data_IF_708654039967
#
_entry.id   IF_708654039967
#
_cell.length_a   1.000
_cell.length_b   1.000
_cell.length_c   1.000
_cell.angle_alpha   90.00
_cell.angle_beta   90.00
_cell.angle_gamma   90.00
#
_symmetry.space_group_name_H-M   'P 1'
#
loop_
_entity.id
_entity.type
_entity.pdbx_description
1 polymer ?
#
# COMPACT_ATOMS: atom_id res chain seq x y z
N UNK A 1 -31.12 -46.77 -71.67
CA UNK A 1 -32.10 -46.38 -70.85
C UNK A 1 -30.95 -46.23 -69.31
N UNK A 2 -30.94 -45.67 -68.80
CA UNK A 2 -29.76 -45.60 -66.86
C UNK A 2 -30.05 -44.39 -66.69
N UNK A 3 -30.10 -43.90 -65.51
CA UNK A 3 -30.05 -42.75 -64.93
C UNK A 3 -31.66 -42.04 -64.47
N UNK A 4 -32.46 -42.61 -63.89
CA UNK A 4 -33.58 -41.94 -62.54
C UNK A 4 -33.03 -42.66 -61.46
N UNK A 5 -32.47 -43.32 -60.97
CA UNK A 5 -32.02 -43.76 -59.74
C UNK A 5 -31.02 -43.04 -59.16
N UNK A 6 -29.81 -42.48 -60.11
CA UNK A 6 -28.89 -41.61 -59.75
C UNK A 6 -29.17 -40.45 -59.43
N UNK A 7 -30.01 -39.73 -59.70
CA UNK A 7 -30.60 -38.11 -59.88
C UNK A 7 -30.77 -37.80 -58.73
N UNK A 8 -32.05 -38.86 -58.40
CA UNK A 8 -32.49 -38.60 -57.19
C UNK A 8 -31.40 -39.11 -56.26
N UNK A 9 -30.73 -39.82 -55.77
CA UNK A 9 -29.87 -40.09 -55.03
C UNK A 9 -28.81 -38.90 -54.65
N UNK A 10 -28.43 -38.05 -55.79
CA UNK A 10 -27.67 -37.22 -55.74
C UNK A 10 -28.43 -35.89 -55.30
N UNK A 11 -29.52 -35.77 -55.57
CA UNK A 11 -30.75 -34.90 -54.94
C UNK A 11 -30.98 -34.65 -53.55
N UNK A 12 -30.94 -35.91 -52.93
CA UNK A 12 -31.38 -36.15 -51.80
C UNK A 12 -30.07 -36.14 -50.65
N UNK A 13 -28.67 -36.48 -51.35
CA UNK A 13 -27.40 -36.15 -50.86
C UNK A 13 -26.89 -34.47 -50.70
N UNK A 14 -27.49 -34.26 -51.61
CA UNK A 14 -27.54 -32.42 -52.31
C UNK A 14 -28.54 -31.47 -51.20
N UNK A 15 -29.61 -31.99 -50.45
CA UNK A 15 -30.65 -31.80 -49.95
C UNK A 15 -29.87 -31.76 -48.17
N UNK A 16 -29.49 -33.30 -48.21
CA UNK A 16 -28.75 -33.46 -46.54
C UNK A 16 -27.68 -32.58 -46.61
N UNK A 17 -26.72 -32.71 -47.48
CA UNK A 17 -25.64 -31.73 -47.32
C UNK A 17 -26.22 -29.97 -46.98
N UNK A 18 -27.13 -29.41 -47.34
CA UNK A 18 -27.84 -28.07 -47.06
C UNK A 18 -28.05 -27.60 -45.86
N UNK A 19 -29.03 -28.70 -45.78
CA UNK A 19 -29.27 -29.05 -44.34
C UNK A 19 -28.26 -28.67 -42.87
N UNK A 20 -27.48 -29.67 -43.45
CA UNK A 20 -26.48 -29.87 -42.17
C UNK A 20 -25.67 -28.29 -42.54
N UNK A 21 -25.52 -27.79 -43.63
CA UNK A 21 -24.77 -26.47 -43.69
C UNK A 21 -25.36 -25.28 -42.88
N UNK A 22 -26.98 -25.33 -43.53
CA UNK A 22 -28.12 -24.36 -43.13
C UNK A 22 -27.76 -24.43 -41.36
N UNK A 23 -27.79 -25.70 -40.55
CA UNK A 23 -28.10 -26.09 -39.10
C UNK A 23 -26.24 -25.52 -38.56
N UNK A 24 -25.00 -25.87 -39.13
CA UNK A 24 -24.47 -25.27 -38.48
C UNK A 24 -24.02 -23.49 -38.57
N UNK A 25 -24.33 -22.98 -39.67
CA UNK A 25 -24.75 -21.43 -40.20
C UNK A 25 -25.54 -20.54 -38.94
N UNK A 26 -26.59 -21.54 -38.72
CA UNK A 26 -27.53 -20.95 -37.82
C UNK A 26 -26.79 -21.15 -36.17
N UNK A 27 -26.49 -22.28 -35.98
CA UNK A 27 -25.41 -22.59 -34.67
C UNK A 27 -23.91 -21.18 -34.47
N UNK A 28 -23.86 -21.30 -35.63
CA UNK A 28 -22.16 -20.18 -35.60
C UNK A 28 -22.86 -18.86 -35.54
N UNK A 29 -23.97 -18.24 -36.26
CA UNK A 29 -24.50 -16.96 -35.70
C UNK A 29 -25.02 -16.84 -34.54
N UNK A 30 -25.73 -17.75 -33.68
CA UNK A 30 -26.29 -17.65 -32.37
C UNK A 30 -24.42 -17.77 -31.38
N UNK A 31 -23.95 -19.04 -31.75
CA UNK A 31 -22.54 -18.66 -30.35
C UNK A 31 -21.83 -17.31 -30.78
N UNK A 32 -22.36 -16.66 -32.15
CA UNK A 32 -21.75 -15.32 -31.94
C UNK A 32 -22.52 -14.63 -31.26
N UNK A 33 -23.83 -14.25 -31.78
CA UNK A 33 -24.44 -13.63 -31.28
C UNK A 33 -24.24 -13.87 -29.27
N UNK A 34 -24.36 -14.78 -28.78
CA UNK A 34 -24.32 -15.24 -27.60
C UNK A 34 -22.62 -14.74 -26.99
N UNK A 35 -21.89 -15.03 -27.75
CA UNK A 35 -20.09 -14.36 -27.38
C UNK A 35 -20.29 -12.73 -27.92
N UNK A 36 -21.29 -12.30 -28.34
CA UNK A 36 -20.99 -10.66 -28.08
C UNK A 36 -21.52 -10.41 -27.35
N UNK A 37 -22.40 -10.84 -27.15
CA UNK A 37 -23.47 -10.74 -26.12
C UNK A 37 -22.87 -10.37 -24.72
N UNK A 38 -22.28 -11.68 -24.34
CA UNK A 38 -20.95 -11.72 -23.19
C UNK A 38 -20.45 -10.68 -23.15
N UNK A 39 -19.22 -10.61 -24.32
CA UNK A 39 -18.18 -9.61 -24.34
C UNK A 39 -18.70 -7.92 -24.11
N UNK A 40 -20.05 -7.60 -24.41
CA UNK A 40 -20.56 -6.32 -23.99
C UNK A 40 -20.85 -6.33 -22.60
N UNK A 41 -21.98 -7.49 -22.17
CA UNK A 41 -21.79 -6.92 -20.20
C UNK A 41 -20.77 -7.05 -19.91
N UNK A 42 -19.98 -8.12 -20.22
CA UNK A 42 -18.59 -7.70 -19.21
C UNK A 42 -17.73 -6.57 -19.19
N UNK A 43 -17.88 -5.89 -20.32
CA UNK A 43 -17.50 -4.52 -20.76
C UNK A 43 -18.21 -3.62 -19.68
N UNK A 44 -19.50 -3.62 -20.00
CA UNK A 44 -20.20 -2.86 -18.91
C UNK A 44 -20.09 -2.84 -17.53
N UNK A 45 -20.24 -4.41 -16.95
CA UNK A 45 -19.79 -4.73 -15.79
C UNK A 45 -18.55 -4.29 -14.97
N UNK A 46 -17.22 -4.04 -16.08
CA UNK A 46 -16.21 -4.02 -15.86
C UNK A 46 -16.07 -2.59 -15.87
N UNK A 47 -17.19 -1.49 -16.42
CA UNK A 47 -17.26 -0.41 -16.39
C UNK A 47 -17.62 0.39 -15.58
N UNK A 48 -18.86 -0.14 -14.47
CA UNK A 48 -19.49 -0.19 -13.59
C UNK A 48 -18.50 -0.63 -12.52
N UNK A 49 -17.41 -1.98 -12.15
CA UNK A 49 -17.06 -1.72 -11.18
C UNK A 49 -15.45 -0.92 -11.35
N UNK A 50 -15.05 -0.01 -12.27
CA UNK A 50 -14.34 1.02 -12.20
C UNK A 50 -15.20 1.70 -11.68
N UNK A 51 -15.95 2.57 -12.52
CA UNK A 51 -16.46 3.22 -11.59
C UNK A 51 -16.93 3.41 -10.39
N UNK A 52 -17.18 2.28 -9.51
CA UNK A 52 -17.63 2.06 -8.20
C UNK A 52 -15.95 2.53 -7.74
N UNK A 53 -14.99 1.61 -7.81
CA UNK A 53 -13.79 1.35 -7.55
C UNK A 53 -13.39 3.24 -7.20
N UNK A 54 -13.46 4.38 -8.42
CA UNK A 54 -13.27 5.64 -8.10
C UNK A 54 -14.22 6.35 -7.30
N UNK A 55 -15.58 5.97 -7.23
CA UNK A 55 -16.40 6.40 -6.31
C UNK A 55 -16.10 6.76 -5.00
N UNK A 56 -15.29 5.04 -4.50
CA UNK A 56 -14.70 4.41 -3.37
C UNK A 56 -13.72 5.39 -2.94
N UNK A 57 -13.00 5.84 -4.08
CA UNK A 57 -11.38 6.85 -4.41
C UNK A 57 -12.18 8.28 -3.40
N UNK A 58 -12.83 8.60 -4.01
CA UNK A 58 -13.41 9.88 -3.67
C UNK A 58 -14.40 9.73 -2.67
N UNK A 59 -14.81 8.78 -1.84
CA UNK A 59 -15.41 8.89 -0.55
C UNK A 59 -14.25 8.69 0.27
N UNK A 60 -12.91 8.26 0.19
CA UNK A 60 -11.78 7.94 0.95
C UNK A 60 -10.97 9.37 1.21
N UNK A 61 -11.03 10.11 -0.40
CA UNK A 61 -10.47 11.48 -0.45
C UNK A 61 -10.87 12.50 0.80
N UNK A 62 -12.53 12.38 0.58
CA UNK A 62 -13.43 13.27 1.84
C UNK A 62 -13.08 13.20 2.81
N UNK A 63 -12.88 11.48 3.30
CA UNK A 63 -12.64 11.14 4.66
C UNK A 63 -11.06 11.60 5.00
N UNK A 64 -10.09 11.57 4.65
CA UNK A 64 -8.54 12.15 4.98
C UNK A 64 -8.54 13.44 4.89
N UNK A 65 -9.52 14.69 3.62
CA UNK A 65 -9.47 15.79 4.14
C UNK A 65 -10.10 16.17 5.50
N UNK A 66 -11.30 15.01 5.96
CA UNK A 66 -11.99 15.84 7.22
C UNK A 66 -10.58 15.91 8.28
N UNK A 67 -9.65 14.39 8.10
CA UNK A 67 -8.99 14.45 9.44
C UNK A 67 -8.05 14.88 9.18
N UNK A 68 -7.73 16.17 9.05
CA UNK A 68 -6.60 16.92 8.97
C UNK A 68 -5.11 16.26 9.33
N UNK A 69 -5.33 15.54 10.63
CA UNK A 69 -4.18 14.46 11.50
C UNK A 69 -4.03 13.51 11.47
N UNK A 70 -4.04 12.44 10.11
CA UNK A 70 -4.33 11.46 9.70
C UNK A 70 -3.25 10.34 10.61
N UNK A 71 -2.41 10.87 11.35
CA UNK A 71 -1.75 10.28 12.44
C UNK A 71 -1.70 10.69 13.77
N UNK A 72 -2.86 11.31 14.12
CA UNK A 72 -4.13 11.26 15.52
C UNK A 72 -4.97 10.49 15.37
N UNK A 73 -4.94 9.60 14.58
CA UNK A 73 -6.46 9.06 14.74
C UNK A 73 -6.18 7.58 15.45
N UNK A 74 -7.14 7.80 16.11
CA UNK A 74 -7.11 6.06 17.47
C UNK A 74 -7.73 5.19 16.69
N UNK A 75 -8.58 5.14 15.39
CA UNK A 75 -9.27 4.12 14.83
C UNK A 75 -8.49 4.07 13.25
N UNK A 76 -7.78 3.15 12.84
CA UNK A 76 -7.14 3.16 11.81
C UNK A 76 -8.11 2.94 10.73
N UNK A 77 -8.41 3.93 9.90
CA UNK A 77 -9.92 3.64 8.78
C UNK A 77 -9.27 2.19 7.70
N UNK A 78 -8.41 1.44 8.40
CA UNK A 78 -7.77 0.12 7.45
C UNK A 78 -7.85 -0.74 8.38
N UNK A 79 -8.23 -0.47 10.03
CA UNK A 79 -8.66 -1.40 10.68
C UNK A 79 -10.09 -2.62 10.28
N UNK A 80 -9.73 -3.84 10.42
CA UNK A 80 -10.91 -4.33 10.53
C UNK A 80 -12.41 -4.18 11.39
N UNK A 81 -11.97 -3.39 12.30
CA UNK A 81 -12.60 -2.83 13.53
C UNK A 81 -13.11 -1.54 13.03
N UNK A 82 -12.64 -0.65 12.54
CA UNK A 82 -12.78 0.84 12.45
C UNK A 82 -14.12 1.28 12.73
N UNK A 83 -14.33 2.35 13.94
CA UNK A 83 -15.81 2.69 14.17
C UNK A 83 -15.75 4.28 13.96
N UNK A 84 -17.03 4.67 12.98
CA UNK A 84 -17.04 6.22 12.68
C UNK A 84 -17.42 6.92 11.30
N UNK A 85 -17.56 7.46 11.24
CA UNK A 85 -17.62 7.98 9.07
C UNK A 85 -17.28 8.16 8.41
N UNK A 86 -15.88 7.21 9.22
CA UNK A 86 -14.23 7.19 8.04
C UNK A 86 -13.92 5.84 8.55
N UNK A 87 -15.13 4.60 9.30
CA UNK A 87 -14.07 2.99 8.69
C UNK A 87 -14.42 2.43 8.09
N UNK A 88 -13.37 2.84 7.04
CA UNK A 88 -13.91 1.99 5.28
C UNK A 88 -13.34 0.93 5.00
N UNK A 89 -12.67 0.64 5.70
CA UNK A 89 -11.91 -0.66 5.31
C UNK A 89 -12.84 -2.10 6.27
N UNK A 90 -14.25 -2.09 6.38
CA UNK A 90 -14.62 -3.38 7.00
C UNK A 90 -16.09 -2.93 5.92
N UNK A 91 -16.79 -2.18 6.04
CA UNK A 91 -18.15 -2.07 4.98
C UNK A 91 -17.97 -1.98 3.74
N UNK A 92 -18.26 -2.80 3.35
CA UNK A 92 -18.58 -2.97 1.47
C UNK A 92 -20.11 -1.78 1.40
N UNK A 93 -19.43 -0.68 1.16
CA UNK A 93 -20.69 0.14 0.40
C UNK A 93 -21.42 -0.20 -0.90
N UNK A 94 -22.63 -0.31 -0.65
CA UNK A 94 -23.60 -0.35 -1.86
C UNK A 94 -23.59 0.67 -2.99
N UNK A 95 -23.76 0.44 -3.70
CA UNK A 95 -24.19 1.57 -4.68
C UNK A 95 -24.94 1.26 -5.71
N UNK A 96 -26.32 1.42 -6.15
CA UNK A 96 -26.75 1.03 -7.17
C UNK A 96 -26.86 -0.88 -7.34
N UNK A 97 -26.45 -1.99 -8.25
CA UNK A 97 -26.40 -2.66 -7.93
C UNK A 97 -24.80 -3.30 -7.79
N UNK A 98 -24.17 -2.78 -7.41
CA UNK A 98 -22.58 -3.24 -7.33
C UNK A 98 -22.32 -2.32 -5.51
N UNK A 99 -20.83 -2.73 -5.24
CA UNK A 99 -20.40 -2.36 -3.96
C UNK A 99 -18.94 -1.54 -4.23
N UNK A 100 -18.69 -1.31 -3.42
CA UNK A 100 -17.18 -0.81 -3.19
C UNK A 100 -16.54 -0.88 -1.73
N UNK A 101 -15.23 -1.99 -1.70
CA UNK A 101 -14.58 -1.01 -0.25
C UNK A 101 -13.33 -0.42 -1.03
N UNK A 102 -12.95 0.41 0.31
CA UNK A 102 -12.18 1.29 0.42
C UNK A 102 -11.04 1.54 1.46
N UNK A 103 -9.45 1.34 1.27
CA UNK A 103 -9.22 1.08 2.67
C UNK A 103 -8.11 2.45 2.26
N UNK A 104 -6.99 2.86 2.78
CA UNK A 104 -5.97 4.11 3.56
C UNK A 104 -5.03 3.90 4.43
N UNK A 105 -3.99 3.11 4.10
CA UNK A 105 -2.58 3.78 4.72
C UNK A 105 -1.57 4.55 4.85
N UNK A 106 -1.69 4.56 5.92
CA UNK A 106 -1.12 6.10 6.82
C UNK A 106 0.53 5.37 7.31
N UNK A 107 1.62 5.60 7.07
CA UNK A 107 2.83 4.80 7.27
C UNK A 107 3.46 5.33 8.84
N UNK A 108 2.68 6.24 9.67
CA UNK A 108 2.91 6.26 10.81
C UNK A 108 1.58 7.00 11.69
N UNK A 109 1.81 7.01 13.10
CA UNK A 109 0.94 7.61 14.05
C UNK A 109 2.17 8.46 15.02
N UNK A 110 1.27 9.04 16.21
CA UNK A 110 1.80 9.87 17.05
C UNK A 110 2.16 9.37 18.87
N UNK A 111 2.84 9.69 19.43
CA UNK A 111 3.43 9.64 20.88
C UNK A 111 1.93 9.95 21.70
N UNK A 112 1.16 9.29 21.86
CA UNK A 112 -0.29 9.62 22.75
C UNK A 112 0.40 10.19 23.88
N UNK A 113 1.00 9.65 24.76
CA UNK A 113 1.68 10.15 25.76
C UNK A 113 3.23 10.32 26.05
N UNK A 114 3.67 11.01 26.45
CA UNK A 114 5.01 11.78 26.53
C UNK A 114 6.10 10.47 27.51
N UNK A 115 6.90 10.68 26.89
CA UNK A 115 8.16 9.92 27.44
C UNK A 115 8.97 10.97 27.96
N UNK A 116 9.59 10.14 29.31
CA UNK A 116 9.49 11.73 30.27
C UNK A 116 11.04 12.06 30.13
N UNK A 117 12.04 10.81 29.73
CA UNK A 117 13.19 10.77 30.25
C UNK A 117 14.16 9.45 29.40
N UNK A 118 15.30 9.51 29.13
CA UNK A 118 16.20 8.64 28.09
C UNK A 118 16.17 7.30 29.28
N UNK A 119 15.32 7.34 30.44
CA UNK A 119 15.47 5.68 31.13
C UNK A 119 14.26 5.58 31.27
N UNK A 120 13.62 6.03 30.89
CA UNK A 120 11.99 5.17 30.34
C UNK A 120 12.20 3.78 30.15
N UNK A 121 11.71 2.77 30.80
CA UNK A 121 11.42 1.69 30.25
C UNK A 121 9.84 1.40 30.23
N UNK A 122 8.97 2.16 30.42
CA UNK A 122 7.49 2.07 29.89
C UNK A 122 6.93 1.99 29.06
N UNK A 123 5.74 0.92 28.39
CA UNK A 123 5.48 1.05 27.07
C UNK A 123 5.49 2.06 26.19
N UNK A 124 5.33 2.09 25.33
CA UNK A 124 4.60 3.70 24.50
C UNK A 124 3.99 3.38 24.12
N UNK A 125 3.13 4.57 24.25
CA UNK A 125 1.68 4.60 24.19
C UNK A 125 1.51 5.90 22.87
N UNK A 126 0.94 5.39 21.72
CA UNK A 126 0.50 5.81 20.54
C UNK A 126 -0.78 5.68 20.19
N UNK A 127 -1.34 6.63 19.31
CA UNK A 127 -2.64 6.79 18.95
C UNK A 127 -3.42 5.76 18.48
N UNK A 128 -2.39 4.77 17.23
CA UNK A 128 -3.05 3.66 16.86
C UNK A 128 -1.72 2.21 16.99
N UNK A 129 -1.46 1.09 16.90
CA UNK A 129 -0.91 0.11 16.82
C UNK A 129 -1.28 -0.93 15.44
N UNK A 130 -2.31 -0.75 15.49
CA UNK A 130 -3.20 -1.63 14.26
C UNK A 130 -2.88 -2.04 13.17
N UNK A 131 -1.34 -1.23 12.78
CA UNK A 131 -0.96 -1.12 11.98
C UNK A 131 1.06 -1.33 11.80
N UNK A 132 1.21 -1.65 12.84
CA UNK A 132 2.55 -2.16 13.09
C UNK A 132 2.88 -3.33 13.25
N UNK A 133 3.95 -3.96 12.47
CA UNK A 133 3.85 -5.58 13.01
C UNK A 133 3.64 -5.78 14.08
N UNK A 134 3.26 -6.97 14.59
CA UNK A 134 3.11 -7.77 16.11
C UNK A 134 4.38 -7.30 16.84
N UNK A 135 5.86 -7.78 16.38
CA UNK A 135 6.89 -7.11 17.28
C UNK A 135 8.22 -6.34 15.52
N UNK A 136 8.62 -5.62 15.94
CA UNK A 136 9.61 -4.92 15.02
C UNK A 136 10.53 -3.61 15.32
N UNK A 137 10.94 -2.87 14.70
CA UNK A 137 11.27 -1.59 15.06
C UNK A 137 10.45 -0.30 14.71
N UNK A 138 10.54 0.47 15.35
CA UNK A 138 10.03 2.11 15.31
C UNK A 138 10.81 2.85 15.08
N UNK A 139 11.10 3.95 14.60
CA UNK A 139 11.93 5.81 14.78
C UNK A 139 10.67 6.84 15.36
N UNK A 140 11.35 7.17 16.53
CA UNK A 140 10.85 8.29 17.29
C UNK A 140 10.79 9.57 17.03
N UNK A 141 10.63 10.46 16.35
CA UNK A 141 11.01 11.99 15.88
C UNK A 141 12.02 11.61 14.64
N UNK A 142 11.39 12.53 13.25
CA UNK A 142 12.15 12.80 12.35
C UNK A 142 13.92 13.10 12.28
N UNK A 143 14.31 13.35 13.55
CA UNK A 143 15.48 14.38 13.56
C UNK A 143 16.74 13.01 14.43
N UNK A 144 17.13 11.89 13.60
CA UNK A 144 17.73 11.18 14.42
C UNK A 144 19.16 11.62 14.88
N UNK A 145 19.80 12.47 14.24
CA UNK A 145 20.72 13.38 14.81
C UNK A 145 20.89 14.34 16.35
N UNK A 146 19.31 14.48 16.22
CA UNK A 146 19.20 14.88 17.37
C UNK A 146 18.30 14.76 18.01
N UNK A 147 16.57 14.70 18.79
CA UNK A 147 15.98 14.14 19.74
C UNK A 147 15.39 12.78 19.27
N UNK A 148 15.42 12.21 17.79
CA UNK A 148 15.31 10.66 17.34
C UNK A 148 15.87 10.11 17.66
N UNK A 149 15.29 8.59 17.71
CA UNK A 149 15.71 7.13 18.54
C UNK A 149 14.77 6.16 17.82
N UNK A 150 16.11 5.47 17.41
CA UNK A 150 15.04 3.98 16.81
C UNK A 150 14.89 3.26 18.71
N UNK A 151 13.91 2.44 18.24
CA UNK A 151 13.34 1.64 19.07
C UNK A 151 12.69 0.32 18.76
N UNK A 152 13.20 -0.82 19.30
CA UNK A 152 12.59 -2.11 19.27
C UNK A 152 12.02 -2.49 20.33
N UNK A 153 10.66 -3.25 19.57
CA UNK A 153 9.68 -3.32 20.69
C UNK A 153 9.22 -5.03 20.35
N UNK A 154 8.95 -5.61 21.47
CA UNK A 154 8.54 -6.90 21.55
C UNK A 154 7.29 -7.63 20.74
N UNK A 155 6.32 -6.74 21.59
CA UNK A 155 4.99 -6.98 21.10
C UNK A 155 4.14 -5.92 21.04
N UNK A 156 2.85 -5.25 20.12
CA UNK A 156 1.85 -4.51 20.09
C UNK A 156 0.95 -5.12 21.59
N UNK A 157 -0.01 -4.44 21.96
CA UNK A 157 -0.95 -4.37 23.06
C UNK A 157 -2.08 -3.50 22.87
N UNK A 158 -3.15 -3.58 22.61
CA UNK A 158 -4.47 -2.76 22.01
C UNK A 158 -4.97 -1.66 23.50
N UNK A 159 -4.38 -2.50 24.55
CA UNK A 159 -5.11 -1.89 25.72
C UNK A 159 -3.63 -1.96 26.76
N UNK A 160 -3.24 -1.25 26.78
CA UNK A 160 -1.84 -1.43 27.87
C UNK A 160 -2.39 -0.69 29.34
N UNK A 161 -2.00 -1.26 30.54
CA UNK A 161 -2.82 -0.51 31.56
C UNK A 161 -1.36 0.65 31.75
N UNK A 162 -0.45 0.59 31.62
CA UNK A 162 1.09 1.86 31.38
C UNK A 162 0.38 2.87 30.63
N UNK A 163 -0.94 2.77 29.43
CA UNK A 163 -1.10 3.50 28.72
C UNK A 163 -2.49 4.00 28.99
N UNK A 164 -3.04 3.90 30.06
CA UNK A 164 -4.32 3.59 30.48
C UNK A 164 -5.36 2.97 29.49
N UNK A 165 -5.47 1.76 29.65
CA UNK A 165 -6.18 0.76 28.32
C UNK A 165 -6.05 1.35 27.06
N UNK A 166 -5.19 1.99 26.73
CA UNK A 166 -5.11 2.32 25.51
C UNK A 166 -3.81 1.44 24.45
N UNK A 167 -3.59 1.99 23.06
CA UNK A 167 -2.92 1.00 22.27
C UNK A 167 -1.44 1.67 22.93
N UNK A 168 -0.46 0.13 23.08
CA UNK A 168 0.94 0.31 22.79
C UNK A 168 1.85 -0.42 22.21
N UNK A 169 2.72 0.01 22.24
CA UNK A 169 4.20 -0.65 21.82
C UNK A 169 4.79 -1.45 23.34
N UNK A 170 5.00 -2.73 23.25
CA UNK A 170 5.53 -3.37 24.49
C UNK A 170 6.63 -4.13 24.47
N UNK A 171 7.81 -4.68 25.63
CA UNK A 171 8.95 -5.03 25.32
C UNK A 171 10.04 -4.26 25.00
N UNK A 172 9.89 -3.07 25.04
CA UNK A 172 10.43 -2.27 24.95
C UNK A 172 12.34 -1.95 24.86
N UNK A 173 12.63 -1.96 23.91
CA UNK A 173 14.33 -1.54 23.80
C UNK A 173 14.59 -0.10 23.19
N UNK A 174 15.27 0.54 23.98
CA UNK A 174 15.35 2.44 23.58
C UNK A 174 17.00 2.53 22.92
N UNK A 175 17.20 3.64 22.24
CA UNK A 175 18.27 4.04 21.69
C UNK A 175 18.94 3.17 21.18
N UNK A 176 18.36 2.23 20.28
CA UNK A 176 19.08 1.10 20.04
C UNK A 176 19.81 1.30 18.35
N UNK A 177 20.52 0.46 17.57
CA UNK A 177 21.33 1.12 16.74
C UNK A 177 20.56 -0.05 15.31
N UNK A 178 20.52 0.47 14.56
CA UNK A 178 19.47 -0.35 13.15
C UNK A 178 20.88 0.22 12.42
N UNK A 179 21.13 -1.00 11.68
CA UNK A 179 22.65 -0.99 10.44
C UNK A 179 24.19 -0.30 11.07
N UNK A 180 24.41 0.62 10.38
CA UNK A 180 25.80 1.31 11.55
C UNK A 180 25.41 2.48 11.85
N UNK A 181 23.85 3.22 11.74
CA UNK A 181 23.34 4.06 12.61
C UNK A 181 23.12 4.02 13.91
N UNK A 182 23.52 4.52 15.03
CA UNK A 182 23.23 4.61 16.27
C UNK A 182 22.11 5.88 16.40
N UNK A 183 21.87 5.34 17.80
CA UNK A 183 20.80 6.52 18.11
C UNK A 183 20.68 6.48 20.05
N UNK A 184 20.32 7.47 20.61
CA UNK A 184 20.99 7.77 21.78
C UNK A 184 18.99 7.26 22.42
N UNK A 185 18.62 6.77 23.54
CA UNK A 185 17.69 7.09 24.07
C UNK A 185 17.15 8.67 24.51
N UNK A 186 16.08 9.21 24.26
CA UNK A 186 15.73 10.88 24.57
C UNK A 186 15.06 11.10 25.40
N UNK A 187 14.17 12.23 25.74
CA UNK A 187 12.44 12.36 26.29
C UNK A 187 11.78 12.32 24.77
N UNK A 188 10.61 12.48 25.05
CA UNK A 188 9.43 13.04 23.73
C UNK A 188 8.65 13.21 24.42
N UNK A 189 8.44 14.22 23.22
CA UNK A 189 6.63 14.89 23.64
C UNK A 189 5.43 13.91 23.35
N UNK A 190 4.62 14.80 23.89
CA UNK A 190 3.21 13.91 23.44
C UNK A 190 3.32 14.44 21.86
N UNK A 191 2.47 13.72 20.94
CA UNK A 191 2.61 13.69 20.07
C UNK A 191 3.92 13.68 18.67
N UNK A 192 4.81 13.36 19.29
CA UNK A 192 5.78 13.08 18.23
C UNK A 192 5.58 12.14 17.37
N UNK A 193 6.44 12.02 16.35
CA UNK A 193 6.28 11.54 15.09
C UNK A 193 6.67 9.98 15.51
N UNK A 194 5.60 8.34 15.41
CA UNK A 194 6.38 6.99 15.57
C UNK A 194 5.88 6.33 14.29
N UNK A 195 6.70 5.72 13.25
CA UNK A 195 6.87 5.12 12.32
C UNK A 195 7.72 4.13 12.11
N UNK A 196 7.34 3.11 11.27
CA UNK A 196 8.03 1.63 11.15
C UNK A 196 9.68 2.16 10.75
N UNK A 197 10.27 1.05 11.35
CA UNK A 197 11.90 1.28 10.77
C UNK A 197 12.09 -0.45 9.46
N UNK A 198 11.93 -0.14 8.44
CA UNK A 198 12.60 -1.32 7.62
C UNK A 198 13.82 -1.30 7.68
N UNK A 199 14.91 -2.25 7.09
CA UNK A 199 16.55 -2.25 6.50
C UNK A 199 16.44 -2.35 5.38
N UNK A 200 17.09 -1.75 4.45
CA UNK A 200 17.91 -1.76 3.20
C UNK A 200 18.40 -3.01 3.14
N UNK A 201 17.99 -4.33 2.47
CA UNK A 201 18.22 -4.76 1.92
C UNK A 201 19.69 -5.20 0.64
N UNK A 202 18.89 -4.55 -0.41
CA UNK A 202 20.20 -4.05 -1.46
C UNK A 202 21.34 -3.00 -1.23
N UNK A 203 22.54 -3.12 -0.68
CA UNK A 203 23.25 -1.92 -0.59
C UNK A 203 23.08 -1.01 -1.97
N UNK A 204 23.43 0.39 -1.94
CA UNK A 204 23.56 1.61 -2.55
C UNK A 204 24.86 1.58 -2.70
N UNK A 205 25.36 1.48 -3.91
CA UNK A 205 27.13 1.22 -3.74
C UNK A 205 27.93 2.60 -4.81
N UNK A 206 26.68 3.25 -5.12
CA UNK A 206 27.28 4.25 -5.85
C UNK A 206 26.72 5.57 -5.90
N UNK A 207 27.44 6.78 -5.78
CA UNK A 207 26.40 8.15 -5.53
C UNK A 207 25.82 8.39 -7.00
N UNK A 208 25.67 8.22 -7.92
CA UNK A 208 25.51 8.23 -9.47
C UNK A 208 23.67 8.16 -8.89
N UNK A 209 22.97 8.92 -9.12
CA UNK A 209 21.23 8.83 -8.84
C UNK A 209 20.69 8.06 -9.93
N UNK A 210 21.16 7.54 -11.24
CA UNK A 210 20.99 6.90 -12.39
C UNK A 210 21.23 5.29 -12.13
N UNK A 211 21.97 4.91 -11.15
CA UNK A 211 22.77 3.76 -10.70
C UNK A 211 21.65 3.47 -9.42
N UNK A 212 20.38 2.56 -10.30
CA UNK A 212 19.51 2.06 -9.06
C UNK A 212 19.82 0.15 -9.42
N UNK A 213 20.44 -0.10 -8.21
CA UNK A 213 20.34 -2.05 -7.91
C UNK A 213 19.03 -2.45 -8.46
N UNK A 214 19.39 -3.65 -8.80
CA UNK A 214 18.38 -4.82 -9.77
C UNK A 214 18.00 -6.26 -8.96
N UNK A 215 17.23 -6.35 -8.42
CA UNK A 215 16.29 -5.75 -7.36
C UNK A 215 16.40 -4.76 -6.42
N UNK A 216 15.81 -3.70 -6.00
CA UNK A 216 15.65 -3.00 -4.87
C UNK A 216 15.08 -3.52 -4.21
N UNK A 217 15.46 -3.55 -2.32
CA UNK A 217 14.96 -4.52 -1.72
C UNK A 217 15.02 -4.13 -0.31
N UNK A 218 13.94 -4.15 0.54
CA UNK A 218 13.82 -3.52 1.84
C UNK A 218 13.18 -5.03 2.49
N UNK A 219 13.59 -5.48 3.91
CA UNK A 219 12.90 -5.76 4.70
C UNK A 219 11.17 -5.50 4.45
N UNK A 220 10.73 -6.49 4.51
CA UNK A 220 9.21 -5.99 4.69
C UNK A 220 8.21 -5.52 5.81
N UNK A 221 7.47 -4.31 6.02
CA UNK A 221 7.22 -4.36 6.69
C UNK A 221 5.46 -3.02 5.87
N UNK A 222 4.27 -3.93 6.71
CA UNK A 222 2.76 -3.71 6.03
C UNK A 222 2.51 -1.91 6.08
N UNK A 223 3.53 -1.37 6.89
CA UNK A 223 3.36 0.57 7.01
C UNK A 223 4.21 0.78 5.59
N UNK A 224 4.82 0.32 5.49
CA UNK A 224 5.56 0.91 3.78
C UNK A 224 3.98 0.77 2.70
N UNK A 225 4.27 1.99 2.07
CA UNK A 225 3.20 2.07 0.85
C UNK A 225 3.48 1.38 -0.25
N UNK A 226 2.41 0.31 -1.15
CA UNK A 226 3.05 0.22 -2.22
C UNK A 226 3.41 1.05 -3.69
N UNK A 227 3.38 2.54 -3.48
CA UNK A 227 4.32 3.18 -4.26
C UNK A 227 4.46 4.60 -3.38
N UNK A 228 4.92 5.21 -3.76
CA UNK A 228 5.51 6.61 -2.30
C UNK A 228 6.67 6.62 -2.26
N UNK A 229 7.37 7.49 -1.06
CA UNK A 229 8.62 7.93 -0.52
C UNK A 229 9.36 7.34 0.10
N UNK A 230 10.37 6.76 0.00
CA UNK A 230 11.48 6.23 1.34
C UNK A 230 12.66 7.42 1.53
N UNK A 231 12.79 7.22 2.87
CA UNK A 231 13.88 7.97 3.23
C UNK A 231 15.19 7.08 4.27
N UNK A 232 16.30 7.57 3.28
CA UNK A 232 17.53 6.88 4.33
C UNK A 232 17.82 7.93 4.77
N UNK A 233 18.45 7.38 6.12
CA UNK A 233 19.23 8.69 6.89
C UNK A 233 20.48 7.93 7.66
N UNK A 234 21.36 8.85 7.78
CA UNK A 234 22.84 8.14 8.30
C UNK A 234 22.40 8.90 10.12
N UNK A 235 21.67 10.10 10.72
CA UNK A 235 21.71 10.51 11.31
C UNK A 235 22.66 11.95 11.44
N UNK A 236 23.54 11.98 12.12
CA UNK A 236 24.27 13.17 12.50
C UNK A 236 25.59 13.48 11.28
N UNK A 237 25.07 13.81 10.38
CA UNK A 237 25.44 13.79 8.92
C UNK A 237 24.30 14.96 8.22
N UNK A 238 25.20 15.28 6.71
CA UNK A 238 24.29 16.03 5.63
C UNK A 238 23.92 14.59 4.62
N UNK A 239 23.70 13.22 5.17
CA UNK A 239 23.45 12.39 4.38
C UNK A 239 22.05 11.65 4.43
N UNK A 240 21.20 12.59 3.81
CA UNK A 240 19.79 12.32 3.88
C UNK A 240 19.87 11.56 2.31
N UNK A 241 18.61 10.86 1.69
CA UNK A 241 18.27 10.56 0.57
C UNK A 241 16.90 10.25 0.50
N UNK A 242 16.05 11.16 0.09
CA UNK A 242 14.79 10.62 -0.42
C UNK A 242 14.91 9.90 -1.79
N UNK A 243 14.29 8.40 -1.96
CA UNK A 243 13.97 7.83 -3.32
C UNK A 243 12.38 7.98 -3.62
N UNK A 244 11.80 7.39 -4.51
CA UNK A 244 10.38 7.31 -4.92
C UNK A 244 10.55 5.72 -5.65
N UNK A 245 8.92 5.21 -5.37
CA UNK A 245 9.16 4.19 -5.79
C UNK A 245 7.80 4.03 -6.32
N UNK A 246 7.36 3.58 -7.88
CA UNK A 246 6.04 3.42 -8.24
C UNK A 246 4.92 2.34 -8.07
N UNK A 247 5.67 1.47 -7.56
CA UNK A 247 5.20 0.07 -7.58
C UNK A 247 5.89 -0.99 -6.20
N UNK A 248 5.50 -1.74 -6.11
CA UNK A 248 5.96 -2.88 -5.08
C UNK A 248 5.53 -4.08 -4.67
N UNK A 249 6.14 -5.39 -4.59
CA UNK A 249 5.96 -6.35 -4.42
C UNK A 249 6.60 -7.47 -2.89
N UNK A 250 5.75 -8.12 -1.87
CA UNK A 250 6.03 -8.73 -0.97
C UNK A 250 6.00 -9.88 -1.17
N UNK A 251 6.98 -10.88 -0.17
CA UNK A 251 7.19 -12.12 -0.36
C UNK A 251 8.50 -12.47 0.60
N UNK A 252 7.86 -13.60 1.61
CA UNK A 252 8.96 -13.70 2.67
C UNK A 252 9.95 -12.81 2.92
N UNK A 253 8.89 -12.12 3.41
CA UNK A 253 10.16 -10.86 4.28
C UNK A 253 10.52 -9.63 3.76
N UNK A 254 10.61 -9.89 2.39
CA UNK A 254 11.24 -9.28 1.60
C UNK A 254 10.31 -8.24 0.94
N UNK A 255 10.50 -6.82 0.64
CA UNK A 255 9.41 -5.94 0.18
C UNK A 255 10.42 -5.02 -0.99
N UNK A 256 10.15 -5.63 -2.67
CA UNK A 256 11.05 -5.81 -3.49
C UNK A 256 10.58 -4.29 -4.61
N UNK A 257 11.40 -3.12 -4.44
CA UNK A 257 10.12 -2.14 -4.94
C UNK A 257 11.11 -2.01 -6.54
N UNK A 258 10.00 -1.26 -7.01
CA UNK A 258 10.30 -0.46 -8.80
C UNK A 258 9.45 0.76 -8.86
N UNK A 259 10.11 0.72 -10.26
CA UNK A 259 10.38 2.07 -11.00
C UNK A 259 10.75 3.15 -9.55
N UNK A 260 11.69 2.81 -9.11
CA UNK A 260 12.56 3.32 -8.27
C UNK A 260 13.30 4.80 -9.06
N UNK A 261 13.61 5.46 -8.17
CA UNK A 261 14.06 6.72 -8.56
C UNK A 261 14.54 7.47 -7.29
N UNK A 262 16.33 7.97 -7.36
CA UNK A 262 16.94 7.91 -6.16
C UNK A 262 16.95 9.96 -6.18
N UNK A 263 17.57 10.46 -5.25
CA UNK A 263 18.11 11.72 -4.77
C UNK A 263 16.64 12.58 -5.44
N UNK A 264 15.58 12.18 -4.73
CA UNK A 264 14.22 13.03 -4.93
C UNK A 264 14.42 14.51 -4.31
N UNK A 265 15.20 14.65 -3.06
CA UNK A 265 15.53 15.72 -1.77
C UNK A 265 16.35 16.94 -2.99
N UNK A 266 16.87 16.05 -3.86
CA UNK A 266 17.82 17.33 -5.10
C UNK A 266 17.49 17.37 -6.52
N UNK A 267 16.12 17.22 -6.34
CA UNK A 267 15.61 16.84 -7.75
C UNK A 267 15.82 16.09 -8.64
N UNK A 268 16.38 15.06 -8.11
CA UNK A 268 17.14 13.92 -9.18
C UNK A 268 18.66 14.25 -9.66
N UNK A 269 19.35 15.56 -9.71
CA UNK A 269 20.50 15.86 -10.03
C UNK A 269 21.53 16.43 -9.00
N UNK A 270 21.96 16.01 -7.93
CA UNK A 270 22.57 15.81 -6.95
C UNK A 270 23.40 14.70 -7.13
N UNK A 271 24.24 15.13 -6.60
CA UNK A 271 25.31 12.93 -6.23
C UNK A 271 24.52 12.49 -5.16
N UNK A 272 23.77 11.40 -5.23
CA UNK A 272 23.19 10.66 -4.03
C UNK A 272 24.57 10.55 -3.20
N UNK A 273 23.79 9.07 -2.34
CA UNK A 273 25.18 8.70 -0.96
C UNK A 273 24.83 7.18 -1.42
N UNK A 274 26.20 6.84 -0.39
CA UNK A 274 26.62 5.34 -0.99
C UNK A 274 25.70 5.04 0.76
N UNK A 275 24.70 3.91 0.50
CA UNK A 275 24.18 2.88 1.46
C UNK A 275 24.29 1.48 1.48
N UNK A 276 25.14 1.35 2.86
CA UNK A 276 25.21 -0.31 2.97
C UNK A 276 24.48 -0.83 3.36
N UNK A 277 24.24 -2.29 3.13
CA UNK A 277 22.83 -3.40 3.61
C UNK A 277 22.62 -3.11 5.04
N UNK A 278 21.51 -3.19 5.59
CA UNK A 278 20.88 -3.22 6.94
C UNK A 278 20.81 -1.56 7.22
N UNK A 279 21.03 -0.48 6.32
CA UNK A 279 20.76 0.62 7.12
C UNK A 279 19.27 0.87 7.28
N UNK A 280 18.73 1.64 8.25
CA UNK A 280 17.31 2.22 8.24
C UNK A 280 16.60 2.77 6.95
N UNK A 281 15.62 2.33 6.78
CA UNK A 281 14.62 2.48 6.32
C UNK A 281 13.54 3.22 6.52
N UNK A 282 12.54 4.72 6.51
CA UNK A 282 11.64 4.92 7.32
C UNK A 282 10.83 5.39 5.53
N UNK A 283 9.85 5.85 5.83
CA UNK A 283 8.44 6.31 5.11
C UNK A 283 8.83 7.70 5.04
N UNK A 284 8.60 8.72 3.97
CA UNK A 284 8.95 10.29 3.98
C UNK A 284 7.33 10.71 4.99
N UNK A 285 8.04 11.68 5.88
CA UNK A 285 7.54 12.44 6.84
C UNK A 285 8.00 13.71 7.18
N UNK A 286 8.91 14.54 6.51
CA UNK A 286 9.65 15.31 6.49
C UNK A 286 8.78 16.71 7.15
N UNK A 287 9.03 17.08 8.46
CA UNK A 287 8.52 18.74 8.56
C UNK A 287 8.81 19.48 7.56
N UNK A 288 9.62 19.52 7.05
CA UNK A 288 9.03 20.38 5.50
C UNK A 288 7.41 20.64 4.37
N UNK A 289 7.75 21.47 4.44
CA UNK A 289 6.76 22.03 3.82
C UNK A 289 6.07 21.98 1.99
N UNK A 290 7.28 20.75 1.83
CA UNK A 290 7.39 20.52 0.64
C UNK A 290 7.11 18.70 0.33
N UNK A 291 6.92 18.52 1.30
CA UNK A 291 6.39 16.52 1.45
C UNK A 291 5.38 16.75 2.74
N UNK A 292 4.02 16.90 2.09
CA UNK A 292 3.27 16.62 2.99
C UNK A 292 2.88 14.95 3.36
N UNK A 293 2.96 14.72 4.57
CA UNK A 293 2.30 13.21 5.01
C UNK A 293 1.74 12.46 4.08
N UNK A 294 2.18 11.31 3.39
CA UNK A 294 1.60 10.63 2.85
C UNK A 294 0.61 9.33 2.65
N UNK A 295 -0.46 9.29 2.54
CA UNK A 295 -1.20 7.86 2.41
C UNK A 295 -1.55 7.19 0.91
N UNK A 296 -1.44 6.63 1.29
CA UNK A 296 -2.11 5.01 0.08
C UNK A 296 -3.27 5.34 0.48
N UNK A 297 -4.20 5.71 -0.66
CA UNK A 297 -5.48 4.84 -0.73
C UNK A 297 -5.83 3.91 -1.94
N UNK A 298 -6.80 2.48 -1.50
CA UNK A 298 -6.95 1.98 -2.59
C UNK A 298 -8.30 1.55 -2.27
N UNK A 299 -9.30 1.12 -3.53
CA UNK A 299 -10.74 0.82 -3.73
C UNK A 299 -10.86 -0.07 -4.29
N UNK A 300 -11.60 -0.94 -4.02
CA UNK A 300 -11.82 -2.11 -4.90
C UNK A 300 -13.49 -2.06 -5.23
N UNK A 301 -13.79 -1.74 -6.52
CA UNK A 301 -15.25 -1.98 -7.38
C UNK A 301 -15.50 -2.83 -7.82
N UNK A 302 -17.11 -3.73 -7.74
CA UNK A 302 -17.06 -5.03 -7.62
C UNK A 302 -18.74 -4.68 -8.56
N UNK A 303 -19.00 -5.52 -9.35
CA UNK A 303 -20.46 -5.65 -10.02
C UNK A 303 -20.65 -6.75 -10.78
N UNK A 304 -21.52 -7.48 -10.29
CA UNK A 304 -21.36 -8.98 -10.71
C UNK A 304 -20.21 -9.73 -10.60
N UNK A 305 -19.68 -10.55 -11.76
CA UNK A 305 -18.17 -11.12 -11.18
C UNK A 305 -17.01 -10.15 -11.57
N UNK A 306 -17.30 -9.20 -12.09
CA UNK A 306 -16.16 -8.26 -12.32
C UNK A 306 -15.99 -7.33 -11.29
N UNK A 307 -14.66 -6.92 -10.67
CA UNK A 307 -13.80 -6.56 -10.16
C UNK A 307 -12.77 -5.90 -10.34
N UNK A 308 -12.64 -4.45 -9.92
CA UNK A 308 -11.41 -3.29 -10.40
C UNK A 308 -11.55 -2.85 -9.38
N UNK A 309 -9.41 -2.85 -9.07
CA UNK A 309 -9.28 -1.87 -8.07
C UNK A 309 -8.32 -0.96 -8.49
N UNK A 310 -8.37 0.70 -7.75
CA UNK A 310 -7.55 1.54 -7.83
C UNK A 310 -6.91 2.14 -6.79
N UNK A 311 -5.80 2.21 -7.06
CA UNK A 311 -4.50 2.60 -6.23
C UNK A 311 -3.79 4.21 -6.26
N UNK A 312 -4.12 5.16 -5.14
CA UNK A 312 -3.19 6.26 -5.52
C UNK A 312 -2.52 6.49 -3.76
N UNK A 313 -1.70 7.23 -4.30
CA UNK A 313 -0.93 7.60 -3.06
C UNK A 313 -1.32 9.08 -3.02
N UNK A 314 -1.79 9.75 -1.78
CA UNK A 314 -2.48 11.18 -1.58
C UNK A 314 -1.10 11.86 -0.75
N UNK A 315 -0.63 12.99 -0.93
CA UNK A 315 0.00 13.75 0.13
C UNK A 315 -1.27 14.69 0.28
N UNK A 316 -0.56 15.25 1.92
CA UNK A 316 -2.06 16.39 2.34
C UNK A 316 -1.20 17.62 1.96
#
# INVERSE_FOLDING_TARGET
>A
MASGKQQRGFLLVVAIVLLVVGSMLAAAMAYMVATSGGSATDNLQSGQALFLAESGMEYERRCLAQNLDWYQSTTDPIAPNATGTCATATTTQTLGSGSFTVYANVPATMLRKRIPDNTSTADICAYTIDRFPASGRIQIDDDIAGSGEFVTYGAVNPSSATCGNRPAFTGIARGVSVGTVASTAAAHARGSNVYPVAQLITALTSTACTTIPNPFQITDNSKFLSAGTIVLDDGPGLNHEEIVYNGSSRSAGVMTLTGVSRCQDTGGVGPGVTWAANQPVTALLDGSVTASKEAEMVSVGTTGPANRAVHQTVQR
#
